data_IF_196907581296
#
_entry.id   IF_196907581296
#
_cell.length_a   1.000
_cell.length_b   1.000
_cell.length_c   1.000
_cell.angle_alpha   90.00
_cell.angle_beta   90.00
_cell.angle_gamma   90.00
#
_symmetry.space_group_name_H-M   'P 1'
#
loop_
_entity.id
_entity.type
_entity.pdbx_description
1 polymer ?
#
# COMPACT_ATOMS: atom_id res chain seq x y z
N UNK A 1 -19.27 -31.36 -25.90
CA UNK A 1 -18.65 -30.06 -25.71
C UNK A 1 -18.53 -29.93 -24.57
N UNK A 2 -17.19 -30.11 -23.91
CA UNK A 2 -16.77 -29.14 -22.60
C UNK A 2 -17.98 -28.72 -22.14
N UNK A 3 -18.35 -28.34 -20.82
CA UNK A 3 -19.15 -27.68 -20.65
C UNK A 3 -18.48 -27.07 -19.10
N UNK A 4 -18.77 -25.74 -19.16
CA UNK A 4 -18.06 -24.89 -18.15
C UNK A 4 -18.67 -25.25 -16.09
N UNK A 5 -17.88 -25.06 -15.35
CA UNK A 5 -18.19 -25.28 -14.07
C UNK A 5 -19.22 -24.09 -13.78
N UNK A 6 -20.33 -24.59 -13.00
CA UNK A 6 -21.15 -24.09 -12.27
C UNK A 6 -21.14 -22.74 -11.59
N UNK A 7 -20.40 -22.14 -11.18
CA UNK A 7 -19.83 -20.83 -11.01
C UNK A 7 -19.78 -19.65 -11.99
N UNK A 8 -19.76 -20.35 -13.59
CA UNK A 8 -19.31 -19.34 -14.19
C UNK A 8 -17.86 -19.09 -14.46
N UNK A 9 -17.20 -19.92 -13.75
CA UNK A 9 -15.25 -19.40 -14.14
C UNK A 9 -15.20 -19.64 -15.15
N UNK A 10 -15.56 -20.58 -16.18
CA UNK A 10 -15.27 -21.04 -17.66
C UNK A 10 -13.89 -22.03 -17.28
N UNK A 11 -14.03 -22.47 -16.02
CA UNK A 11 -13.76 -24.04 -15.82
C UNK A 11 -13.82 -25.02 -16.82
N UNK A 12 -13.35 -25.65 -17.68
CA UNK A 12 -13.42 -26.54 -18.62
C UNK A 12 -13.77 -27.85 -17.85
N UNK A 13 -15.36 -28.39 -17.93
CA UNK A 13 -15.50 -29.45 -17.51
C UNK A 13 -15.02 -30.93 -18.69
N UNK A 14 -14.47 -31.73 -18.77
CA UNK A 14 -14.63 -32.91 -19.65
C UNK A 14 -15.23 -33.06 -20.29
N UNK A 15 -15.82 -33.58 -21.21
CA UNK A 15 -17.15 -34.31 -22.13
C UNK A 15 -16.77 -35.80 -21.76
N UNK A 16 -15.44 -36.19 -21.40
CA UNK A 16 -15.64 -37.55 -21.20
C UNK A 16 -16.14 -38.65 -22.71
N UNK A 17 -15.91 -37.88 -23.87
CA UNK A 17 -16.32 -38.62 -24.80
C UNK A 17 -15.04 -38.52 -25.74
N UNK A 18 -14.39 -38.03 -25.53
CA UNK A 18 -12.52 -38.75 -26.12
C UNK A 18 -12.10 -39.75 -25.88
N UNK A 19 -11.28 -40.69 -26.21
CA UNK A 19 -10.40 -41.91 -25.80
C UNK A 19 -9.49 -41.12 -24.26
N UNK A 20 -9.45 -42.39 -23.38
CA UNK A 20 -9.19 -41.57 -22.15
C UNK A 20 -7.69 -41.35 -22.04
N UNK A 21 -7.24 -40.17 -21.87
CA UNK A 21 -6.04 -39.33 -21.87
C UNK A 21 -5.86 -38.95 -20.43
N UNK A 22 -5.48 -39.64 -19.31
CA UNK A 22 -5.48 -38.83 -18.08
C UNK A 22 -4.15 -37.63 -17.60
N UNK A 23 -3.49 -37.79 -18.63
CA UNK A 23 -2.59 -36.37 -18.61
C UNK A 23 -3.66 -35.40 -18.96
N UNK A 24 -3.65 -35.75 -20.46
CA UNK A 24 -4.32 -34.15 -20.70
C UNK A 24 -5.81 -33.52 -20.18
N UNK A 25 -6.54 -34.47 -19.37
CA UNK A 25 -7.33 -34.09 -18.43
C UNK A 25 -6.96 -33.59 -17.24
N UNK A 26 -6.19 -33.98 -16.64
CA UNK A 26 -5.03 -33.40 -15.68
C UNK A 26 -4.88 -32.30 -15.68
N UNK A 27 -4.08 -32.09 -17.23
CA UNK A 27 -3.14 -30.51 -17.77
C UNK A 27 -4.39 -29.54 -17.76
N UNK A 28 -5.36 -29.91 -18.65
CA UNK A 28 -6.73 -29.20 -18.85
C UNK A 28 -7.18 -28.37 -17.27
N UNK A 29 -7.37 -29.58 -16.30
CA UNK A 29 -7.69 -28.62 -15.33
C UNK A 29 -6.90 -28.07 -14.11
N UNK A 30 -5.58 -28.10 -14.34
CA UNK A 30 -4.35 -27.65 -13.43
C UNK A 30 -4.65 -26.32 -14.13
N UNK A 31 -4.73 -26.42 -15.52
CA UNK A 31 -4.25 -24.54 -16.19
C UNK A 31 -5.60 -23.98 -16.14
N UNK A 32 -6.53 -24.83 -16.10
CA UNK A 32 -7.61 -23.74 -15.93
C UNK A 32 -7.99 -23.33 -14.50
N UNK A 33 -7.23 -23.92 -13.44
CA UNK A 33 -7.41 -23.66 -12.30
C UNK A 33 -6.15 -23.13 -11.64
N UNK A 34 -5.08 -23.53 -11.92
CA UNK A 34 -3.69 -22.46 -11.27
C UNK A 34 -3.68 -20.88 -11.37
N UNK A 35 -4.24 -20.78 -12.95
CA UNK A 35 -3.87 -19.11 -12.63
C UNK A 35 -5.45 -18.28 -12.06
N UNK A 36 -6.46 -18.83 -11.65
CA UNK A 36 -7.62 -18.57 -10.68
C UNK A 36 -7.17 -18.58 -9.32
N UNK A 37 -6.17 -19.28 -9.15
CA UNK A 37 -5.59 -19.50 -7.45
C UNK A 37 -4.85 -18.22 -7.18
N UNK A 38 -4.57 -18.52 -6.05
CA UNK A 38 -3.06 -17.58 -5.82
C UNK A 38 -1.69 -18.17 -6.36
N UNK A 39 -1.46 -17.57 -7.37
CA UNK A 39 -0.23 -17.97 -7.60
C UNK A 39 1.01 -17.62 -7.08
N UNK A 40 2.44 -18.52 -6.70
CA UNK A 40 3.11 -18.06 -5.82
C UNK A 40 4.25 -17.46 -6.31
N UNK A 41 4.90 -16.99 -6.41
CA UNK A 41 6.47 -16.51 -6.82
C UNK A 41 7.54 -16.10 -5.51
N UNK A 42 8.62 -16.38 -5.52
CA UNK A 42 9.61 -15.65 -5.14
C UNK A 42 9.96 -14.32 -5.13
N UNK A 43 9.55 -13.19 -6.38
CA UNK A 43 9.53 -11.86 -6.28
C UNK A 43 8.56 -11.02 -7.68
N UNK A 44 8.50 -9.87 -7.68
CA UNK A 44 7.94 -9.38 -9.06
C UNK A 44 8.45 -9.28 -10.49
N UNK A 45 10.13 -9.90 -10.25
CA UNK A 45 10.66 -10.13 -11.49
C UNK A 45 10.50 -11.46 -12.23
N UNK A 46 10.72 -12.02 -10.85
CA UNK A 46 10.43 -13.88 -10.94
C UNK A 46 9.57 -13.98 -11.66
N UNK A 47 8.20 -13.32 -11.02
CA UNK A 47 6.77 -13.70 -11.51
C UNK A 47 6.86 -13.12 -13.12
N UNK A 48 7.62 -11.95 -13.40
CA UNK A 48 7.62 -11.07 -14.60
C UNK A 48 7.85 -12.31 -15.56
N UNK A 49 9.14 -12.78 -15.49
CA UNK A 49 10.38 -13.46 -15.88
C UNK A 49 9.46 -14.95 -16.62
N UNK A 50 8.59 -15.40 -15.28
CA UNK A 50 7.31 -16.37 -15.49
C UNK A 50 6.03 -16.88 -16.54
N UNK A 51 5.67 -15.28 -15.82
CA UNK A 51 4.37 -15.19 -17.08
C UNK A 51 4.35 -14.80 -18.57
N UNK A 52 4.79 -15.40 -19.26
CA UNK A 52 5.38 -15.33 -21.19
C UNK A 52 4.67 -15.84 -21.52
N UNK A 53 4.60 -15.54 -23.33
CA UNK A 53 3.85 -16.56 -24.26
C UNK A 53 2.39 -16.69 -24.23
N UNK A 54 1.91 -17.85 -23.65
CA UNK A 54 0.91 -18.96 -23.75
C UNK A 54 0.46 -18.69 -22.22
N UNK A 55 1.22 -18.37 -21.53
CA UNK A 55 1.02 -18.02 -20.18
C UNK A 55 1.22 -16.32 -19.86
N UNK A 56 1.01 -16.06 -20.83
CA UNK A 56 0.84 -14.70 -20.38
C UNK A 56 -0.06 -13.90 -18.94
N UNK A 57 0.25 -12.85 -18.36
CA UNK A 57 -1.09 -12.72 -17.42
C UNK A 57 -1.89 -11.85 -18.25
N UNK A 58 -3.16 -12.38 -17.38
CA UNK A 58 -4.78 -12.06 -17.88
C UNK A 58 -5.01 -10.97 -16.69
N UNK A 59 -5.84 -10.26 -17.10
CA UNK A 59 -6.84 -9.38 -15.77
C UNK A 59 -7.48 -10.79 -14.71
N UNK A 60 -7.27 -10.31 -13.54
CA UNK A 60 -7.90 -11.00 -12.36
C UNK A 60 -6.97 -11.92 -12.17
N UNK A 61 -6.01 -12.12 -12.24
CA UNK A 61 -5.11 -13.29 -11.82
C UNK A 61 -3.99 -12.46 -10.42
N UNK A 62 -4.41 -13.35 -9.44
CA UNK A 62 -4.10 -13.24 -7.91
C UNK A 62 -2.42 -13.84 -7.79
N UNK A 63 -1.45 -12.86 -7.84
CA UNK A 63 0.12 -13.71 -7.20
C UNK A 63 -0.18 -12.99 -5.41
N UNK A 64 0.72 -13.92 -4.61
CA UNK A 64 1.74 -13.91 -3.57
C UNK A 64 3.10 -13.60 -3.74
N UNK A 65 3.50 -12.99 -3.29
CA UNK A 65 4.60 -12.55 -4.12
C UNK A 65 5.70 -12.52 -2.58
N UNK A 66 6.52 -13.85 -2.29
CA UNK A 66 7.48 -14.35 -0.81
C UNK A 66 8.54 -12.80 -0.10
N UNK A 67 9.29 -12.32 -1.43
CA UNK A 67 10.09 -11.56 -0.79
C UNK A 67 9.69 -10.42 -0.21
N UNK A 68 8.55 -10.16 -0.84
CA UNK A 68 7.78 -8.87 -0.81
C UNK A 68 6.57 -9.25 0.47
N UNK A 69 6.32 -10.12 0.86
CA UNK A 69 5.44 -10.75 1.51
C UNK A 69 3.73 -9.86 1.01
N UNK A 70 3.52 -9.82 0.37
CA UNK A 70 2.42 -9.20 -0.37
C UNK A 70 1.78 -10.00 -1.60
N UNK A 71 0.63 -9.90 -1.86
CA UNK A 71 -0.56 -10.06 -2.94
C UNK A 71 -0.65 -9.01 -3.35
N UNK A 72 -0.57 -9.50 -4.98
CA UNK A 72 -0.65 -8.58 -6.15
C UNK A 72 -2.06 -9.08 -7.17
N UNK A 73 -3.01 -8.18 -7.79
CA UNK A 73 -3.50 -8.59 -8.75
C UNK A 73 -3.65 -7.81 -9.99
N UNK A 74 -3.49 -9.05 -11.21
CA UNK A 74 -3.52 -7.94 -12.33
C UNK A 74 -4.73 -7.34 -12.75
N UNK A 75 -4.69 -5.76 -12.41
CA UNK A 75 -5.96 -5.42 -13.28
C UNK A 75 -6.39 -5.57 -14.59
N UNK A 76 -7.53 -4.43 -15.08
CA UNK A 76 -7.80 -4.63 -15.61
C UNK A 76 -7.12 -3.69 -17.29
N UNK A 77 -6.24 -3.15 -17.03
CA UNK A 77 -5.32 -2.11 -17.62
C UNK A 77 -4.29 -3.04 -17.72
N UNK A 78 -4.23 -4.04 -17.10
CA UNK A 78 -2.71 -5.19 -17.69
C UNK A 78 -1.93 -4.35 -16.37
N UNK A 79 -2.01 -3.60 -15.69
CA UNK A 79 -1.08 -3.22 -14.52
C UNK A 79 -1.13 -4.53 -13.60
N UNK A 80 -0.16 -4.70 -12.75
CA UNK A 80 0.07 -4.95 -11.49
C UNK A 80 -0.30 -4.17 -10.13
N UNK A 81 -1.28 -4.69 -9.46
CA UNK A 81 -1.40 -3.72 -8.37
C UNK A 81 -1.50 -4.49 -6.90
N UNK A 82 -0.99 -4.15 -5.95
CA UNK A 82 -1.19 -4.67 -4.40
C UNK A 82 -2.75 -4.68 -3.98
N UNK A 83 -3.07 -5.63 -3.07
CA UNK A 83 -4.12 -5.96 -3.07
C UNK A 83 -4.32 -6.25 -1.15
N UNK A 84 -2.71 -6.58 -1.05
CA UNK A 84 -3.04 -6.82 0.62
C UNK A 84 -2.03 -5.48 1.22
N UNK A 85 -2.38 -5.00 2.52
CA UNK A 85 -1.62 -4.43 3.28
C UNK A 85 -0.29 -4.45 3.09
N UNK A 86 0.61 -3.53 2.81
CA UNK A 86 2.43 -3.46 3.41
C UNK A 86 2.34 -3.84 4.59
N UNK A 87 3.47 -4.18 4.66
CA UNK A 87 3.94 -3.92 5.87
C UNK A 87 3.84 -2.70 7.18
N UNK A 88 4.00 -2.08 8.28
CA UNK A 88 4.11 -0.93 8.72
C UNK A 88 5.85 -0.70 8.92
N UNK A 89 6.02 0.32 8.21
CA UNK A 89 7.34 0.76 8.16
C UNK A 89 7.79 1.97 8.98
N UNK A 90 8.89 1.41 9.95
CA UNK A 90 8.94 3.07 10.91
C UNK A 90 9.10 4.37 10.09
N UNK A 91 8.83 5.36 10.71
CA UNK A 91 9.17 6.83 9.91
C UNK A 91 10.57 7.07 10.66
N UNK A 92 11.54 7.85 9.76
CA UNK A 92 12.74 8.33 9.84
C UNK A 92 12.45 9.81 10.08
N UNK A 93 12.92 10.19 10.91
CA UNK A 93 12.19 11.62 11.77
C UNK A 93 13.67 12.69 11.11
N UNK A 94 13.12 14.00 10.56
CA UNK A 94 14.43 14.73 10.52
C UNK A 94 15.18 14.96 12.21
N UNK A 95 16.00 15.50 11.77
CA UNK A 95 16.48 15.97 12.94
C UNK A 95 15.94 16.63 14.02
N UNK A 96 16.10 16.76 15.14
CA UNK A 96 15.35 17.34 16.07
C UNK A 96 13.83 17.04 16.43
N UNK A 97 13.37 16.31 15.53
CA UNK A 97 12.36 15.05 16.02
C UNK A 97 12.19 13.72 16.33
N UNK A 98 11.23 13.37 17.32
CA UNK A 98 11.62 11.49 17.75
C UNK A 98 9.45 11.42 17.92
N UNK A 99 10.16 9.99 17.62
CA UNK A 99 8.49 9.48 18.28
C UNK A 99 8.06 9.74 19.54
N UNK A 100 7.02 9.73 20.14
CA UNK A 100 6.42 9.63 20.97
C UNK A 100 5.50 8.73 21.52
N UNK A 101 4.39 8.82 20.51
CA UNK A 101 3.67 7.34 21.07
C UNK A 101 3.15 6.64 19.84
N UNK A 102 2.79 5.67 19.52
CA UNK A 102 1.99 4.73 19.03
C UNK A 102 2.96 4.30 17.67
N UNK A 103 4.22 4.25 17.73
CA UNK A 103 4.99 3.38 17.29
C UNK A 103 4.94 4.22 15.38
N UNK A 104 5.36 5.34 15.32
CA UNK A 104 5.02 6.11 14.27
C UNK A 104 5.75 5.39 12.49
N UNK A 105 5.05 5.60 11.74
CA UNK A 105 5.34 4.31 10.56
C UNK A 105 4.05 4.63 9.37
N UNK A 106 4.36 4.05 8.19
CA UNK A 106 4.48 4.41 7.41
C UNK A 106 3.01 2.68 6.69
N UNK A 107 2.59 2.75 6.05
CA UNK A 107 2.43 1.79 5.09
C UNK A 107 1.76 1.93 3.76
N UNK A 108 2.28 0.88 2.45
CA UNK A 108 1.19 1.17 1.36
C UNK A 108 0.14 0.14 1.37
N UNK A 109 -0.87 0.84 1.12
CA UNK A 109 -1.94 -0.33 0.79
C UNK A 109 -2.55 -0.07 -0.65
N UNK A 110 -2.07 -1.04 -1.53
CA UNK A 110 -2.55 -0.59 -3.07
C UNK A 110 -1.81 0.65 -3.54
N UNK A 111 -2.43 0.98 -4.09
CA UNK A 111 -2.38 2.98 -4.59
C UNK A 111 -2.53 3.91 -3.81
N UNK A 112 -2.68 3.59 -2.25
CA UNK A 112 -2.64 4.60 -0.98
C UNK A 112 -1.38 4.41 -0.24
N UNK A 113 -1.17 5.24 0.68
CA UNK A 113 -0.49 5.17 1.61
C UNK A 113 -0.87 5.53 2.87
N UNK A 114 -0.78 5.39 4.03
CA UNK A 114 -1.58 5.11 5.57
C UNK A 114 -0.25 5.79 6.20
N UNK A 115 -0.36 6.48 7.02
CA UNK A 115 0.39 6.96 8.44
C UNK A 115 -0.25 6.71 9.57
N UNK A 116 0.54 6.34 10.64
CA UNK A 116 -0.24 6.02 12.38
C UNK A 116 1.09 7.07 13.12
N UNK A 117 0.49 6.77 14.04
CA UNK A 117 1.53 7.11 15.39
C UNK A 117 1.25 8.64 16.04
N UNK A 118 2.38 8.77 16.80
CA UNK A 118 2.64 10.36 17.41
C UNK A 118 4.16 10.92 17.57
N UNK A 119 4.57 11.98 17.12
CA UNK A 119 6.00 12.45 16.62
C UNK A 119 5.95 13.89 17.99
N UNK A 120 7.19 14.57 18.48
CA UNK A 120 7.01 15.02 19.19
C UNK A 120 8.70 15.75 18.85
N UNK A 121 9.14 17.06 18.91
CA UNK A 121 10.47 17.61 19.11
C UNK A 121 11.24 16.59 20.25
N UNK A 122 12.82 16.74 19.61
CA UNK A 122 13.13 15.59 20.44
C UNK A 122 13.89 16.27 21.96
N UNK A 123 13.54 17.99 22.20
CA UNK A 123 13.55 18.42 23.44
C UNK A 123 12.14 18.46 24.24
N UNK A 124 10.99 17.84 23.75
CA UNK A 124 10.12 17.59 23.94
C UNK A 124 9.16 19.14 24.32
N UNK A 125 9.44 20.13 23.88
CA UNK A 125 9.78 21.97 23.84
C UNK A 125 8.10 21.87 22.75
N UNK A 126 7.66 22.60 22.82
CA UNK A 126 5.93 22.88 21.89
C UNK A 126 7.04 23.59 20.32
N UNK A 127 5.73 22.81 19.81
CA UNK A 127 6.36 23.28 18.36
C UNK A 127 5.87 24.65 17.96
N UNK A 128 7.29 25.36 16.67
CA UNK A 128 7.10 26.50 16.55
C UNK A 128 5.80 26.89 15.73
N UNK A 129 4.79 27.74 16.24
CA UNK A 129 3.38 28.05 15.79
C UNK A 129 3.72 28.99 14.40
N UNK A 130 3.03 29.48 13.55
CA UNK A 130 2.86 29.41 11.91
C UNK A 130 4.34 29.51 11.45
N UNK A 131 5.10 28.12 11.24
CA UNK A 131 6.35 27.78 10.87
C UNK A 131 5.99 26.75 10.08
N UNK A 132 6.31 26.18 8.43
CA UNK A 132 6.41 24.96 7.94
C UNK A 132 7.49 24.66 8.55
N UNK A 133 7.23 22.78 8.92
CA UNK A 133 8.22 22.03 9.96
C UNK A 133 8.43 21.07 8.86
N UNK A 134 9.39 20.66 8.50
CA UNK A 134 9.74 19.77 7.77
C UNK A 134 10.00 18.43 8.67
N UNK A 135 9.29 16.80 8.88
CA UNK A 135 9.51 16.50 9.91
C UNK A 135 10.00 14.98 9.67
N UNK A 136 9.85 14.89 8.64
CA UNK A 136 10.30 13.35 7.61
C UNK A 136 10.38 13.61 6.20
N UNK A 137 10.80 12.53 5.97
CA UNK A 137 11.23 12.25 4.04
C UNK A 137 10.90 10.63 3.69
N UNK A 138 9.58 10.83 3.33
CA UNK A 138 9.08 9.66 3.03
C UNK A 138 10.26 9.05 1.16
N UNK A 139 10.36 7.32 1.51
CA UNK A 139 10.49 7.14 0.00
C UNK A 139 10.06 7.19 -0.82
N UNK A 140 10.76 7.10 -2.36
CA UNK A 140 9.97 7.11 -3.74
C UNK A 140 9.07 6.32 -3.74
N UNK A 141 8.65 5.52 -3.22
CA UNK A 141 7.30 4.63 -4.07
C UNK A 141 6.57 4.94 -2.79
N UNK A 142 6.53 5.95 -1.71
CA UNK A 142 5.71 6.71 -1.24
C UNK A 142 5.11 7.53 -1.16
N UNK A 143 5.62 8.05 -2.26
CA UNK A 143 5.09 9.91 -2.57
C UNK A 143 3.91 10.28 -3.58
N UNK A 144 3.50 10.96 -2.66
CA UNK A 144 2.16 11.25 -3.64
C UNK A 144 2.41 12.23 -5.10
N UNK A 145 1.84 11.81 -5.93
CA UNK A 145 1.84 12.61 -7.35
C UNK A 145 2.07 14.22 -7.43
N UNK A 146 1.43 14.79 -6.22
CA UNK A 146 1.05 16.36 -5.96
C UNK A 146 1.35 16.16 -4.92
N UNK A 147 1.05 17.63 -4.05
CA UNK A 147 0.70 18.11 -2.74
C UNK A 147 -0.78 17.29 -2.22
N UNK A 148 -0.11 17.24 -0.83
CA UNK A 148 -1.76 16.86 0.00
C UNK A 148 -1.73 17.46 1.18
N UNK A 149 -3.12 17.74 1.57
CA UNK A 149 -3.53 18.24 2.37
C UNK A 149 -4.10 17.76 3.71
N UNK A 150 -3.70 18.02 4.85
CA UNK A 150 -4.27 16.78 5.77
C UNK A 150 -4.61 18.06 6.75
N UNK A 151 -5.99 17.61 7.98
CA UNK A 151 -5.83 18.28 9.42
C UNK A 151 -5.57 16.80 10.39
N UNK A 152 -4.75 17.13 10.99
CA UNK A 152 -4.06 16.53 11.92
C UNK A 152 -4.65 16.52 13.31
N UNK A 153 -4.74 15.61 14.36
CA UNK A 153 -4.49 15.90 15.98
C UNK A 153 -3.19 16.61 16.58
N UNK A 154 -3.27 17.75 17.48
CA UNK A 154 -2.30 17.96 18.11
C UNK A 154 -3.00 17.43 19.96
N UNK A 155 -2.17 17.97 20.63
CA UNK A 155 -2.04 17.97 22.03
C UNK A 155 -3.71 18.38 22.18
N UNK A 156 -4.46 17.17 23.00
CA UNK A 156 -5.44 17.62 23.80
C UNK A 156 -5.41 19.55 25.05
N UNK A 157 -6.09 20.56 25.36
CA UNK A 157 -5.70 21.78 25.77
C UNK A 157 -4.66 22.57 25.55
N UNK A 158 -4.42 22.23 24.29
CA UNK A 158 -3.21 23.18 23.77
C UNK A 158 -3.61 23.48 22.21
N UNK A 159 -2.98 24.03 21.08
CA UNK A 159 -3.26 23.81 20.05
C UNK A 159 -3.62 22.18 20.04
N UNK A 160 -5.64 21.75 19.21
CA UNK A 160 -5.87 20.76 19.11
C UNK A 160 -5.67 20.22 17.24
N UNK A 161 -5.75 20.93 16.60
CA UNK A 161 -5.13 20.90 15.30
C UNK A 161 -4.25 20.69 14.74
N UNK A 162 -3.18 20.27 13.39
CA UNK A 162 -2.20 20.86 12.61
C UNK A 162 -2.85 20.72 11.47
N UNK A 163 -2.33 21.70 10.67
CA UNK A 163 -2.12 21.52 9.44
C UNK A 163 -0.79 20.63 8.80
N UNK A 164 -1.42 19.22 8.30
CA UNK A 164 -0.36 18.19 7.57
C UNK A 164 0.30 18.60 5.95
N UNK A 165 1.20 18.57 5.32
CA UNK A 165 1.11 18.75 3.97
C UNK A 165 2.24 17.04 3.93
N UNK A 166 2.08 16.98 2.73
CA UNK A 166 3.06 15.74 2.12
C UNK A 166 2.99 16.16 0.74
N UNK A 167 4.37 16.69 0.40
CA UNK A 167 4.63 17.38 -0.72
C UNK A 167 4.97 16.04 -1.92
N UNK A 168 5.32 15.93 -3.35
CA UNK A 168 5.35 15.76 -4.47
C UNK A 168 6.49 15.06 -4.04
N UNK A 169 7.69 15.99 -3.57
CA UNK A 169 9.03 15.17 -2.72
C UNK A 169 9.22 14.27 -2.20
N UNK A 170 7.95 13.97 -1.00
CA UNK A 170 7.74 13.50 -0.02
C UNK A 170 8.08 13.72 1.37
N UNK A 171 8.59 15.28 1.13
CA UNK A 171 8.62 15.91 3.01
C UNK A 171 6.88 15.97 3.15
N UNK A 172 7.07 15.51 4.49
CA UNK A 172 6.14 15.61 5.77
C UNK A 172 6.01 16.77 6.26
N UNK A 173 5.62 17.63 6.36
CA UNK A 173 5.61 18.99 6.58
C UNK A 173 4.39 19.31 7.72
N UNK A 174 4.52 20.13 8.89
CA UNK A 174 3.37 20.16 9.51
C UNK A 174 3.22 21.94 10.11
N UNK A 175 2.47 22.61 10.12
CA UNK A 175 2.17 23.86 10.37
C UNK A 175 1.23 24.02 11.78
N UNK A 176 1.40 24.22 12.79
CA UNK A 176 0.97 24.82 13.95
C UNK A 176 0.01 25.73 13.72
N UNK A 177 -1.19 26.15 13.46
CA UNK A 177 -2.06 27.45 13.48
C UNK A 177 -1.82 28.47 14.79
N UNK A 178 -1.48 29.76 15.22
CA UNK A 178 -2.19 30.52 16.32
C UNK A 178 -3.20 30.42 16.85
N UNK A 179 -3.56 29.20 16.96
CA UNK A 179 -5.24 29.05 17.41
C UNK A 179 -5.38 29.30 18.54
N UNK A 180 -3.90 29.02 19.79
CA UNK A 180 -4.56 28.94 21.24
C UNK A 180 -3.36 30.19 22.00
N UNK A 181 -2.82 30.41 23.07
CA UNK A 181 -1.23 30.63 23.69
C UNK A 181 -0.23 29.83 24.21
N UNK A 182 -1.10 28.94 24.60
CA UNK A 182 -0.48 27.21 24.51
C UNK A 182 0.18 26.22 23.10
N UNK A 183 1.17 26.30 23.48
CA UNK A 183 2.15 25.40 22.19
C UNK A 183 2.21 24.05 22.21
N UNK A 184 1.03 23.31 20.97
CA UNK A 184 0.90 21.77 21.41
C UNK A 184 2.46 20.94 21.04
N UNK A 185 2.67 20.29 22.15
CA UNK A 185 4.11 19.38 22.01
C UNK A 185 4.46 18.24 21.27
N UNK A 186 3.20 17.57 20.88
CA UNK A 186 2.92 16.29 19.87
C UNK A 186 1.95 16.74 18.90
N UNK A 187 2.41 16.23 18.10
CA UNK A 187 1.40 15.92 16.60
C UNK A 187 1.30 14.37 16.28
N UNK A 188 -0.33 14.10 16.05
CA UNK A 188 -0.35 13.08 15.31
C UNK A 188 0.01 12.63 14.17
N UNK A 189 0.24 11.44 13.10
CA UNK A 189 0.06 10.88 11.77
C UNK A 189 -1.24 10.42 11.47
N UNK A 190 -1.48 9.67 12.43
CA UNK A 190 -3.27 8.96 12.59
C UNK A 190 -3.77 9.72 11.41
N UNK A 191 -4.61 8.67 10.70
CA UNK A 191 -5.56 9.53 9.41
C UNK A 191 -5.16 10.15 8.50
N UNK A 192 -3.84 9.81 8.57
CA UNK A 192 -3.35 10.83 6.93
C UNK A 192 -3.08 9.40 6.49
N UNK A 193 -3.95 9.23 5.10
CA UNK A 193 -3.82 8.76 4.10
C UNK A 193 -3.68 9.56 2.41
N UNK A 194 -3.28 8.68 1.57
CA UNK A 194 -3.43 9.74 0.68
C UNK A 194 -3.53 8.55 -1.00
N UNK A 195 -3.78 8.82 -2.22
CA UNK A 195 -3.53 7.90 -3.17
C UNK A 195 -2.22 8.53 -3.99
N UNK A 196 -1.60 7.33 -4.35
CA UNK A 196 -0.04 7.68 -4.81
C UNK A 196 -0.53 8.37 -6.81
N UNK A 197 -1.80 7.37 -6.78
CA UNK A 197 -1.99 8.29 -8.14
C UNK A 197 -2.44 9.70 -8.23
N UNK A 198 -2.61 9.89 -9.28
CA UNK A 198 -3.37 11.40 -10.05
C UNK A 198 -4.91 11.62 -9.52
#
# INVERSE_FOLDING_TARGET
MPTSDPYGQSISVAALTDAPNAQSLAAGIVDAVAPRTVMRFTSATSRTATLTGASAPVPGMITYLATEDRYEARMGDGTWRTISSGAWIPITFAAGYVAKGGSPAYRILGDAVELRGTFERSTAAPFTKATALTIATLPSGARPAASRYFITATEWAADMYARMEINAAGSVIITIPPSTPTGASWAALDNVSYSLTT
#
